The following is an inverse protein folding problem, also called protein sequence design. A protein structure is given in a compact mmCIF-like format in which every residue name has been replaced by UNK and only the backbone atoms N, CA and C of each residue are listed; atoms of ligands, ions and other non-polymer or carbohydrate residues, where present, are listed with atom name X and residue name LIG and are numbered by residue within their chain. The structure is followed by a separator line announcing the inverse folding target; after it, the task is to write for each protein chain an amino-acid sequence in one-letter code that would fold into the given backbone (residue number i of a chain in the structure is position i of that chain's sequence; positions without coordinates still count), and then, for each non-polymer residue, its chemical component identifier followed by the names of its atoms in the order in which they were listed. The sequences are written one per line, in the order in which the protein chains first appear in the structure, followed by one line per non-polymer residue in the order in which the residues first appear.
data_IF_371293951694
#
_entry.id   IF_371293951694
#
_cell.length_a   1.000
_cell.length_b   1.000
_cell.length_c   1.000
_cell.angle_alpha   90.00
_cell.angle_beta   90.00
_cell.angle_gamma   90.00
#
_symmetry.space_group_name_H-M   'P 1'
#
loop_
_entity.id
_entity.type
_entity.pdbx_description
1 polymer ?
#
# COMPACT_ATOMS: atom_id res chain seq x y z
N UNK A 1 -2.07 25.10 36.50
CA UNK A 1 -0.53 24.53 35.99
C UNK A 1 -0.70 23.23 35.85
N UNK A 2 -1.39 23.12 34.39
CA UNK A 2 -1.20 21.89 34.00
C UNK A 2 0.00 21.74 32.84
N UNK A 3 0.48 20.71 33.02
CA UNK A 3 1.81 20.83 32.14
C UNK A 3 1.18 19.90 30.93
N UNK A 4 1.49 20.47 29.50
CA UNK A 4 1.24 19.70 28.57
C UNK A 4 1.88 18.42 28.53
N UNK A 5 1.31 17.10 28.15
CA UNK A 5 1.98 15.79 28.14
C UNK A 5 2.60 15.74 26.68
N UNK A 6 3.73 16.24 26.25
CA UNK A 6 4.11 15.65 24.91
C UNK A 6 4.05 15.21 23.87
N UNK A 7 3.28 15.86 22.82
CA UNK A 7 3.07 15.40 21.67
C UNK A 7 4.18 14.97 21.12
N UNK A 8 5.18 13.69 20.93
CA UNK A 8 6.27 13.22 19.91
C UNK A 8 6.83 12.06 20.86
N UNK A 9 6.06 11.14 20.44
CA UNK A 9 7.08 9.63 20.27
C UNK A 9 7.00 9.37 18.53
N UNK A 10 8.41 9.84 18.39
CA UNK A 10 8.66 9.77 17.17
C UNK A 10 9.42 7.87 17.58
N UNK A 11 8.81 7.26 17.31
CA UNK A 11 9.03 5.90 17.19
C UNK A 11 9.70 5.50 16.26
N UNK A 12 11.30 4.99 16.69
CA UNK A 12 12.28 4.62 16.10
C UNK A 12 11.26 3.71 15.07
N UNK A 13 11.08 3.95 13.62
CA UNK A 13 9.95 2.53 12.69
C UNK A 13 11.07 1.58 12.59
N UNK A 14 9.80 0.51 12.78
CA UNK A 14 10.53 -1.13 12.25
C UNK A 14 11.25 -0.89 11.00
N UNK A 15 12.89 -0.61 10.90
CA UNK A 15 14.03 -0.80 10.03
C UNK A 15 13.35 -1.79 8.37
N UNK A 16 13.86 -1.81 7.29
CA UNK A 16 13.34 -2.13 6.22
C UNK A 16 13.65 -3.84 6.29
N UNK A 17 13.03 -4.45 6.00
CA UNK A 17 12.99 -5.39 5.57
C UNK A 17 13.51 -6.44 4.55
N UNK A 18 13.57 -7.66 4.50
CA UNK A 18 13.98 -8.72 3.43
C UNK A 18 14.49 -8.07 1.78
N UNK A 19 14.04 -7.96 1.16
CA UNK A 19 14.63 -7.38 -0.55
C UNK A 19 14.88 -6.12 -0.54
N UNK A 20 13.83 -4.96 -0.15
CA UNK A 20 14.10 -3.63 0.43
C UNK A 20 15.62 -3.33 1.49
N UNK A 21 15.74 -4.07 2.10
CA UNK A 21 17.15 -3.70 3.53
C UNK A 21 17.81 -4.45 2.32
N UNK A 22 18.14 -5.59 1.71
CA UNK A 22 19.18 -6.09 1.17
C UNK A 22 19.40 -4.90 0.01
N UNK A 23 18.28 -4.38 -0.81
CA UNK A 23 19.21 -3.19 -1.46
C UNK A 23 20.34 -2.32 -0.99
N UNK A 24 20.65 -1.69 0.31
CA UNK A 24 21.10 -1.46 0.83
C UNK A 24 22.92 -1.56 0.60
N UNK A 25 22.98 -2.94 0.74
CA UNK A 25 23.76 -3.70 0.73
C UNK A 25 24.74 -3.55 -0.70
N UNK A 26 23.95 -3.46 -1.45
CA UNK A 26 24.67 -3.04 -2.84
C UNK A 26 25.75 -2.11 -3.11
N UNK A 27 26.62 -2.03 -3.74
CA UNK A 27 27.59 -0.34 -4.13
C UNK A 27 26.96 0.33 -4.86
N UNK A 28 26.83 1.58 -4.18
CA UNK A 28 25.99 2.53 -5.22
C UNK A 28 26.98 3.26 -6.10
N UNK A 29 26.35 3.15 -7.47
CA UNK A 29 27.02 3.31 -8.70
C UNK A 29 27.74 4.88 -8.47
N UNK A 30 28.59 5.19 -9.29
CA UNK A 30 29.02 7.11 -9.11
C UNK A 30 28.49 7.62 -10.59
N UNK A 31 27.72 7.33 -11.07
CA UNK A 31 26.41 7.25 -12.21
C UNK A 31 25.45 7.25 -12.30
N UNK A 32 24.77 7.89 -12.99
CA UNK A 32 23.30 8.06 -13.63
C UNK A 32 23.32 6.60 -14.07
N UNK A 33 21.96 5.92 -14.56
CA UNK A 33 21.95 4.94 -15.53
C UNK A 33 21.71 6.06 -17.31
N UNK A 34 22.40 5.71 -17.92
CA UNK A 34 22.54 6.62 -19.44
C UNK A 34 20.98 6.11 -20.31
N UNK A 35 20.79 4.70 -20.29
CA UNK A 35 19.46 4.42 -21.22
C UNK A 35 18.63 3.51 -20.10
N UNK A 36 17.65 3.12 -20.40
CA UNK A 36 16.54 1.87 -20.11
C UNK A 36 17.42 0.50 -20.13
N UNK A 37 18.51 0.19 -21.10
CA UNK A 37 19.39 -1.07 -21.20
C UNK A 37 19.91 -0.88 -20.15
N UNK A 38 20.66 0.11 -19.46
CA UNK A 38 21.74 -0.15 -19.01
C UNK A 38 21.51 -0.47 -17.73
N UNK A 39 20.28 0.36 -17.23
CA UNK A 39 19.28 0.31 -15.87
C UNK A 39 19.37 -1.16 -15.75
N UNK A 40 18.48 -2.27 -16.61
CA UNK A 40 17.66 -3.29 -16.87
C UNK A 40 19.39 -4.20 -16.58
N UNK A 41 20.37 -3.75 -17.35
CA UNK A 41 21.81 -4.52 -16.92
C UNK A 41 21.98 -4.52 -15.37
N UNK A 42 22.13 -3.24 -14.66
CA UNK A 42 22.47 -3.48 -13.53
C UNK A 42 21.55 -3.75 -12.53
N UNK A 43 20.35 -3.77 -12.75
CA UNK A 43 18.92 -4.69 -11.90
C UNK A 43 19.50 -6.19 -12.28
N UNK A 44 19.53 -6.82 -13.41
CA UNK A 44 20.26 -8.42 -13.70
C UNK A 44 20.96 -8.72 -12.65
N UNK A 45 22.55 -7.83 -12.70
CA UNK A 45 23.30 -7.90 -12.04
C UNK A 45 23.19 -8.08 -10.73
N UNK A 46 22.22 -7.18 -10.18
CA UNK A 46 21.72 -7.04 -8.45
C UNK A 46 20.92 -8.02 -8.37
N UNK A 47 20.15 -8.74 -9.22
CA UNK A 47 19.49 -9.55 -8.78
C UNK A 47 20.15 -10.95 -8.64
N UNK A 48 21.08 -11.09 -9.41
CA UNK A 48 22.31 -12.32 -9.32
C UNK A 48 23.09 -12.22 -8.29
N UNK A 49 23.29 -10.48 -7.77
CA UNK A 49 24.34 -10.77 -6.57
C UNK A 49 22.84 -11.25 -5.09
N UNK A 50 21.71 -10.55 -5.27
CA UNK A 50 20.89 -10.80 -4.49
C UNK A 50 20.15 -12.09 -4.33
N UNK A 51 20.34 -13.44 -5.45
CA UNK A 51 19.46 -14.37 -5.56
C UNK A 51 18.14 -14.39 -5.50
N UNK A 52 17.43 -12.89 -6.56
CA UNK A 52 16.26 -12.86 -6.43
C UNK A 52 16.35 -13.11 -8.08
N UNK A 53 14.82 -13.41 -8.55
CA UNK A 53 14.16 -13.71 -9.67
C UNK A 53 12.95 -12.89 -10.48
N UNK A 54 13.19 -12.77 -11.96
CA UNK A 54 12.12 -11.84 -12.23
C UNK A 54 12.30 -10.60 -12.22
N UNK A 55 10.79 -9.95 -12.81
CA UNK A 55 10.92 -9.21 -12.72
C UNK A 55 10.63 -7.62 -11.94
N UNK A 56 10.65 -8.75 -10.39
CA UNK A 56 10.46 -8.03 -8.70
C UNK A 56 11.27 -6.81 -8.35
N UNK A 57 12.65 -6.74 -8.98
CA UNK A 57 13.63 -5.81 -8.88
C UNK A 57 13.61 -4.81 -9.18
N UNK A 58 13.24 -4.66 -10.84
CA UNK A 58 13.28 -3.73 -11.43
C UNK A 58 11.57 -3.08 -11.37
N UNK A 59 10.61 -3.82 -10.41
CA UNK A 59 9.25 -3.33 -10.43
C UNK A 59 9.67 -1.97 -9.21
N UNK A 60 10.00 -2.88 -8.41
CA UNK A 60 10.59 -2.25 -6.91
C UNK A 60 10.87 -0.99 -7.08
N UNK A 61 11.95 -0.91 -7.27
CA UNK A 61 12.80 0.54 -8.02
C UNK A 61 11.75 1.40 -8.64
N UNK A 62 10.79 0.91 -10.03
CA UNK A 62 9.95 2.11 -10.65
C UNK A 62 9.09 2.14 -9.42
N UNK A 63 8.47 1.39 -8.34
CA UNK A 63 7.57 1.37 -7.00
C UNK A 63 7.83 2.59 -6.13
N UNK A 64 9.37 2.67 -6.07
CA UNK A 64 9.90 3.51 -5.11
C UNK A 64 10.14 4.73 -5.66
N UNK A 65 10.02 5.18 -7.03
CA UNK A 65 10.34 6.00 -7.94
C UNK A 65 8.83 6.54 -7.57
N UNK A 66 8.08 5.87 -8.27
CA UNK A 66 7.06 6.64 -8.91
C UNK A 66 5.95 7.52 -7.54
N UNK A 67 6.28 6.01 -6.44
CA UNK A 67 5.53 6.62 -4.99
C UNK A 67 6.40 7.98 -4.52
N UNK A 68 7.58 8.04 -4.84
CA UNK A 68 8.26 9.21 -4.22
C UNK A 68 7.84 10.85 -5.25
N UNK A 69 7.58 10.71 -6.59
CA UNK A 69 6.93 11.53 -7.11
C UNK A 69 5.66 11.57 -7.59
N UNK A 70 4.76 10.83 -6.94
CA UNK A 70 3.43 11.19 -6.72
C UNK A 70 3.14 11.97 -4.91
N UNK A 71 4.28 11.74 -4.50
CA UNK A 71 4.60 12.44 -3.19
C UNK A 71 4.71 13.73 -2.87
N UNK A 72 5.68 14.34 -4.00
CA UNK A 72 5.99 15.41 -4.48
C UNK A 72 4.63 16.49 -4.90
N UNK A 73 3.75 15.60 -5.26
CA UNK A 73 1.82 16.60 -5.14
C UNK A 73 1.71 16.80 -3.57
N UNK A 74 2.11 18.08 -3.23
CA UNK A 74 1.45 18.39 -1.86
C UNK A 74 0.98 19.32 -1.15
N UNK A 75 0.67 19.35 0.31
CA UNK A 75 0.58 21.08 0.71
C UNK A 75 1.90 21.59 1.54
N UNK A 76 2.89 22.39 0.75
CA UNK A 76 3.72 23.00 0.79
C UNK A 76 3.71 23.31 2.91
N UNK A 77 4.38 23.13 3.85
CA UNK A 77 4.41 23.79 4.36
C UNK A 77 5.05 22.83 5.99
N UNK A 78 5.00 23.46 7.43
CA UNK A 78 5.14 22.39 8.36
C UNK A 78 3.56 22.36 9.25
N UNK A 79 2.61 22.95 9.04
CA UNK A 79 1.11 22.62 9.67
C UNK A 79 0.74 21.42 9.49
N UNK A 80 -0.34 21.19 10.16
CA UNK A 80 -0.65 19.38 10.64
C UNK A 80 -1.47 19.26 9.51
N UNK A 81 -1.66 19.88 8.53
CA UNK A 81 -2.28 19.64 7.16
C UNK A 81 -0.97 19.81 5.79
N UNK A 82 -0.13 19.88 6.37
CA UNK A 82 1.30 19.62 5.54
C UNK A 82 1.40 18.37 5.04
N UNK A 83 2.03 18.24 3.77
CA UNK A 83 2.28 16.85 3.52
C UNK A 83 2.14 16.24 2.15
N UNK A 84 2.24 15.33 2.17
CA UNK A 84 1.94 14.61 0.57
C UNK A 84 0.67 14.32 0.19
N UNK A 85 -0.37 14.70 -0.89
CA UNK A 85 -1.45 14.47 -1.06
C UNK A 85 -1.71 12.74 -1.01
N UNK A 86 -1.00 11.98 -1.16
CA UNK A 86 -0.77 10.79 -2.15
C UNK A 86 -0.29 9.93 -0.61
N UNK A 87 -1.05 9.07 -0.30
CA UNK A 87 -0.58 8.16 0.88
C UNK A 87 -0.39 6.28 0.03
N UNK A 88 0.60 5.95 -0.12
CA UNK A 88 0.64 4.52 -0.36
C UNK A 88 -0.24 3.39 0.61
N UNK A 89 -0.90 2.60 0.27
CA UNK A 89 -1.57 1.79 0.77
C UNK A 89 -1.35 0.04 0.29
N UNK A 90 -2.14 -0.57 0.38
CA UNK A 90 -2.05 -1.65 -0.34
C UNK A 90 -0.83 -2.73 -0.17
N UNK A 91 -0.86 -3.56 -1.52
CA UNK A 91 0.55 -4.51 -1.39
C UNK A 91 1.39 -3.82 -1.27
N UNK A 92 1.83 -2.79 -2.08
CA UNK A 92 3.23 -1.66 -2.56
C UNK A 92 3.76 -1.78 -1.20
N UNK A 93 2.73 -1.31 0.12
CA UNK A 93 3.05 -0.52 1.32
C UNK A 93 3.18 -2.03 2.46
N UNK A 94 2.63 -2.99 2.15
CA UNK A 94 3.13 -3.97 2.92
C UNK A 94 4.53 -4.83 2.15
N UNK A 95 5.03 -4.58 1.17
CA UNK A 95 6.02 -4.68 0.94
C UNK A 95 7.59 -4.17 1.38
N UNK A 96 7.30 -3.28 1.47
CA UNK A 96 7.95 -2.05 2.22
C UNK A 96 8.49 -2.44 4.09
N UNK A 97 6.91 -3.01 4.63
CA UNK A 97 6.54 -3.48 5.81
C UNK A 97 7.40 -4.75 6.17
N UNK A 98 6.74 -5.28 5.30
CA UNK A 98 7.06 -6.84 5.91
C UNK A 98 8.58 -7.58 5.19
N UNK A 99 8.81 -6.96 3.76
CA UNK A 99 9.83 -7.33 2.65
C UNK A 99 9.56 -8.79 2.30
N UNK A 100 10.08 -9.79 2.16
CA UNK A 100 9.83 -10.80 1.35
C UNK A 100 9.14 -11.55 1.71
N UNK A 101 8.31 -11.61 2.95
CA UNK A 101 6.97 -12.13 2.78
C UNK A 101 5.81 -12.24 2.37
N UNK A 102 5.71 -11.28 1.22
CA UNK A 102 4.64 -10.41 0.80
C UNK A 102 4.86 -11.06 -0.58
N UNK A 103 3.36 -11.65 -1.37
CA UNK A 103 3.10 -11.49 -2.46
C UNK A 103 3.76 -10.87 -3.66
N UNK A 104 3.50 -11.19 -4.95
CA UNK A 104 4.10 -10.02 -5.43
C UNK A 104 2.73 -8.99 -5.94
N UNK A 105 2.85 -7.63 -5.86
CA UNK A 105 1.96 -6.86 -6.38
C UNK A 105 2.66 -6.07 -7.45
N UNK A 106 1.60 -5.67 -8.07
CA UNK A 106 2.39 -4.64 -9.62
C UNK A 106 1.53 -3.41 -9.69
N UNK A 107 0.65 -3.30 -8.68
CA UNK A 107 -0.02 -1.95 -8.74
C UNK A 107 0.47 -1.09 -7.78
N UNK A 108 0.75 0.38 -7.92
CA UNK A 108 0.36 1.25 -6.60
C UNK A 108 -0.87 2.05 -6.27
N UNK A 109 -1.53 1.17 -5.13
CA UNK A 109 -2.13 1.55 -4.63
C UNK A 109 -2.31 2.88 -3.71
N UNK A 110 -3.27 3.69 -3.33
CA UNK A 110 -3.01 4.88 -2.95
C UNK A 110 -4.28 5.84 -2.47
N UNK A 111 -4.74 6.30 -1.04
CA UNK A 111 -5.76 7.31 -0.91
C UNK A 111 -5.23 9.36 -0.92
N UNK A 112 -5.92 9.57 -1.40
CA UNK A 112 -5.47 10.76 -1.69
C UNK A 112 -6.62 11.46 -0.55
N UNK A 113 -5.74 12.37 0.00
CA UNK A 113 -6.13 13.53 0.97
C UNK A 113 -7.32 15.05 0.36
N UNK A 114 -6.90 14.98 -1.07
CA UNK A 114 -7.91 16.00 -1.26
C UNK A 114 -8.68 15.52 -2.69
N UNK A 115 -9.45 16.26 -2.99
CA UNK A 115 -10.22 15.69 -4.37
C UNK A 115 -9.28 15.69 -5.50
N UNK A 116 -9.69 14.53 -6.42
CA UNK A 116 -8.70 14.03 -7.35
C UNK A 116 -8.08 15.36 -8.22
N UNK A 117 -9.21 16.01 -8.60
CA UNK A 117 -8.83 17.42 -9.52
C UNK A 117 -7.72 18.62 -9.10
N UNK A 118 -7.98 18.60 -7.69
CA UNK A 118 -6.31 19.09 -7.01
C UNK A 118 -5.26 18.52 -7.00
N UNK A 119 -5.77 17.34 -6.92
CA UNK A 119 -4.57 15.94 -6.75
C UNK A 119 -3.96 15.95 -8.28
N UNK A 120 -4.52 15.67 -9.12
CA UNK A 120 -4.26 15.72 -10.69
C UNK A 120 -3.45 17.05 -11.33
N UNK A 121 -4.15 18.08 -10.92
CA UNK A 121 -3.76 19.53 -11.22
C UNK A 121 -2.21 19.56 -10.50
N UNK A 122 -1.75 19.47 -9.20
CA UNK A 122 -0.65 18.98 -8.97
C UNK A 122 0.30 18.18 -9.27
N UNK A 123 -0.05 17.18 -9.32
CA UNK A 123 0.51 15.73 -9.99
C UNK A 123 1.23 15.88 -11.51
N UNK A 124 0.46 16.46 -12.22
CA UNK A 124 0.76 17.24 -14.01
C UNK A 124 1.98 18.08 -13.23
N UNK A 125 2.17 19.04 -12.55
CA UNK A 125 3.46 20.39 -12.41
C UNK A 125 4.12 19.24 -11.75
N UNK A 126 4.42 18.24 -11.03
CA UNK A 126 5.85 17.38 -10.42
C UNK A 126 6.25 16.58 -11.23
N UNK A 127 5.02 16.19 -12.54
CA UNK A 127 5.70 15.13 -13.58
C UNK A 127 6.38 15.59 -14.55
N UNK A 128 6.65 16.98 -14.66
CA UNK A 128 7.52 17.79 -15.84
C UNK A 128 8.86 17.78 -14.95
N UNK A 129 9.20 17.77 -13.42
CA UNK A 129 10.57 17.37 -12.67
C UNK A 129 10.95 15.94 -13.06
N UNK A 130 12.52 16.13 -13.25
CA UNK A 130 13.14 14.58 -13.64
C UNK A 130 13.29 13.84 -11.61
N UNK A 131 13.27 12.84 -11.60
CA UNK A 131 14.35 12.12 -10.95
C UNK A 131 15.54 11.30 -11.03
N UNK A 132 16.50 11.96 -11.13
CA UNK A 132 17.72 11.70 -11.24
C UNK A 132 17.66 11.33 -12.83
N UNK A 133 17.94 9.83 -13.59
CA UNK A 133 17.97 9.70 -15.24
C UNK A 133 16.20 9.93 -15.29
N UNK A 134 15.58 9.25 -14.57
CA UNK A 134 13.90 9.58 -15.05
C UNK A 134 13.50 10.40 -15.21
N UNK A 135 12.06 10.26 -15.96
CA UNK A 135 11.41 11.27 -16.84
C UNK A 135 10.04 10.95 -16.52
N UNK A 136 9.32 11.66 -16.75
CA UNK A 136 7.79 10.99 -16.50
C UNK A 136 6.15 11.12 -17.35
N UNK A 137 5.35 10.97 -17.37
CA UNK A 137 4.21 10.89 -17.68
C UNK A 137 3.34 10.34 -17.28
N UNK A 138 1.55 10.68 -17.49
CA UNK A 138 0.55 9.95 -16.74
C UNK A 138 -0.32 9.37 -18.25
N UNK A 139 -1.11 8.50 -17.77
CA UNK A 139 -2.47 8.44 -18.91
C UNK A 139 -3.46 9.44 -18.57
N UNK A 140 -4.55 9.55 -19.20
CA UNK A 140 -6.00 9.95 -18.62
C UNK A 140 -6.59 8.69 -17.54
N UNK A 141 -6.78 9.40 -16.78
CA UNK A 141 -7.39 8.79 -15.49
C UNK A 141 -8.92 8.02 -15.68
N UNK A 142 -9.04 6.34 -15.68
CA UNK A 142 -10.13 5.79 -15.74
C UNK A 142 -10.61 5.79 -14.08
N UNK A 143 -12.30 5.91 -14.50
CA UNK A 143 -13.27 5.49 -13.26
C UNK A 143 -13.10 3.71 -13.27
N UNK A 144 -12.84 3.51 -11.90
CA UNK A 144 -13.32 2.34 -11.39
C UNK A 144 -14.62 2.44 -10.60
N UNK A 145 -15.63 1.70 -11.54
CA UNK A 145 -16.63 1.07 -10.55
C UNK A 145 -16.57 0.10 -9.97
N UNK A 146 -16.61 0.40 -8.60
CA UNK A 146 -16.95 -0.06 -7.11
C UNK A 146 -18.13 0.49 -6.64
N UNK A 147 -19.32 -1.00 -6.55
CA UNK A 147 -20.34 -0.97 -5.81
C UNK A 147 -20.68 -0.58 -4.34
N UNK A 148 -21.12 0.20 -4.23
CA UNK A 148 -21.49 0.89 -3.01
C UNK A 148 -20.22 2.36 -2.37
N UNK A 149 -19.60 2.80 -3.38
CA UNK A 149 -18.95 4.02 -3.31
C UNK A 149 -19.39 4.91 -4.25
N UNK A 150 -19.61 5.86 -3.01
CA UNK A 150 -19.84 7.20 -3.88
C UNK A 150 -19.16 7.71 -4.72
N UNK A 151 -17.68 8.00 -4.40
CA UNK A 151 -16.64 8.76 -4.87
C UNK A 151 -15.68 7.28 -5.11
N UNK A 152 -16.05 6.89 -6.48
CA UNK A 152 -15.51 5.79 -7.31
C UNK A 152 -13.60 6.20 -7.75
N UNK A 153 -13.10 5.00 -7.11
CA UNK A 153 -11.61 5.13 -7.20
C UNK A 153 -11.23 5.86 -8.84
N UNK A 154 -10.02 6.13 -9.11
CA UNK A 154 -9.45 6.36 -10.20
C UNK A 154 -8.23 5.22 -10.85
N UNK A 155 -7.99 4.90 -12.02
CA UNK A 155 -6.49 4.33 -12.33
C UNK A 155 -5.88 5.01 -13.62
N UNK A 156 -4.87 4.98 -13.51
CA UNK A 156 -3.55 5.93 -14.40
C UNK A 156 -2.58 4.45 -14.85
N UNK A 157 -1.82 5.19 -15.53
CA UNK A 157 -0.23 4.72 -15.94
C UNK A 157 0.72 5.50 -15.49
N UNK A 158 1.48 5.48 -14.84
CA UNK A 158 2.77 6.64 -14.98
C UNK A 158 3.63 5.48 -15.95
N UNK A 159 4.47 6.79 -16.44
CA UNK A 159 5.34 6.12 -17.21
C UNK A 159 6.95 6.51 -17.03
N UNK A 160 8.03 5.87 -16.82
CA UNK A 160 8.85 6.14 -16.64
C UNK A 160 9.53 5.91 -17.75
N UNK A 161 10.46 7.19 -17.80
CA UNK A 161 10.92 7.03 -19.11
C UNK A 161 12.82 7.18 -18.91
N UNK A 162 13.59 6.89 -19.85
CA UNK A 162 14.87 7.16 -19.64
C UNK A 162 15.25 8.26 -20.80
N UNK A 163 15.47 9.28 -21.17
CA UNK A 163 15.85 9.87 -22.16
C UNK A 163 14.27 9.91 -23.99
N UNK A 164 13.34 9.91 -22.89
CA UNK A 164 12.52 9.60 -23.88
C UNK A 164 11.77 8.29 -23.96
N UNK A 165 12.68 7.07 -24.04
CA UNK A 165 12.13 5.92 -23.54
C UNK A 165 11.74 5.37 -22.72
N UNK A 166 10.48 4.67 -22.22
CA UNK A 166 9.41 4.19 -21.51
C UNK A 166 10.44 2.97 -21.30
N UNK A 167 11.01 2.98 -19.91
CA UNK A 167 11.67 1.72 -18.85
C UNK A 167 10.69 1.10 -18.59
N UNK A 168 9.60 1.42 -17.95
CA UNK A 168 8.95 0.92 -17.35
C UNK A 168 7.47 1.57 -17.35
N UNK A 169 5.75 1.17 -17.17
CA UNK A 169 4.67 1.45 -17.12
C UNK A 169 3.98 0.85 -16.06
N UNK A 170 4.10 1.64 -14.65
CA UNK A 170 3.48 1.46 -13.58
C UNK A 170 1.90 1.81 -12.90
N UNK A 171 1.01 0.87 -12.99
CA UNK A 171 -0.23 1.01 -12.51
C UNK A 171 -0.94 1.56 -11.51
N UNK A 172 -1.42 2.63 -11.44
CA UNK A 172 -1.71 3.31 -10.03
C UNK A 172 -2.91 3.57 -9.77
N UNK A 173 -3.96 3.02 -8.71
CA UNK A 173 -5.33 3.29 -8.45
C UNK A 173 -5.03 4.16 -6.79
N UNK A 174 -6.07 5.03 -7.51
CA UNK A 174 -6.22 6.02 -6.05
C UNK A 174 -7.76 6.00 -5.80
N UNK A 175 -7.80 5.74 -4.67
CA UNK A 175 -9.13 6.21 -4.30
C UNK A 175 -8.92 7.36 -3.34
N UNK A 176 -10.76 8.12 -2.86
CA UNK A 176 -10.47 8.96 -2.10
C UNK A 176 -10.56 8.83 -0.89
N UNK A 177 -10.45 9.71 0.65
CA UNK A 177 -10.24 9.56 1.41
C UNK A 177 -11.77 9.24 2.13
N UNK A 178 -11.47 8.35 3.18
CA UNK A 178 -12.73 7.93 3.97
C UNK A 178 -12.22 7.79 5.64
N UNK A 179 -13.80 8.20 6.46
CA UNK A 179 -13.11 7.96 7.62
C UNK A 179 -11.73 9.53 8.20
N UNK A 180 -11.22 8.80 9.01
CA UNK A 180 -10.22 9.68 9.53
C UNK A 180 -8.72 8.97 8.79
N UNK A 181 -9.10 8.35 7.71
CA UNK A 181 -7.64 7.30 7.08
C UNK A 181 -6.65 8.55 6.54
N UNK A 182 -6.95 9.30 5.82
CA UNK A 182 -6.15 10.33 5.44
C UNK A 182 -5.52 11.66 6.37
N UNK A 183 -5.99 11.41 7.97
CA UNK A 183 -5.34 12.27 8.77
C UNK A 183 -4.00 11.29 9.48
N UNK A 184 -4.65 9.95 9.38
CA UNK A 184 -3.42 8.76 10.61
C UNK A 184 -2.25 8.70 9.06
N UNK A 185 -1.78 9.52 9.40
CA UNK A 185 -0.53 9.03 7.89
C UNK A 185 0.72 8.56 8.99
N UNK A 186 1.12 7.50 8.24
CA UNK A 186 2.46 6.88 8.95
C UNK A 186 3.16 6.95 7.45
N UNK A 187 4.95 6.59 8.09
CA UNK A 187 6.05 6.56 7.12
C UNK A 187 6.60 5.50 6.97
N UNK A 188 7.24 5.04 6.19
CA UNK A 188 8.22 3.77 5.70
C UNK A 188 9.25 4.38 5.78
N UNK A 189 10.57 3.57 5.99
CA UNK A 189 11.69 3.99 5.09
C UNK A 189 11.68 3.27 3.58
N UNK A 190 12.55 4.24 2.51
CA UNK A 190 12.25 3.59 1.18
C UNK A 190 13.57 2.58 1.22
N UNK A 191 13.71 1.96 0.32
CA UNK A 191 14.81 0.74 0.04
C UNK A 191 15.79 2.23 -0.55
N UNK A 192 17.37 1.89 -0.59
CA UNK A 192 17.91 2.68 -1.34
C UNK A 192 18.58 2.30 -2.09
N UNK A 193 18.51 2.66 -3.33
CA UNK A 193 18.86 2.77 -5.01
C UNK A 193 19.33 3.37 -5.38
N UNK A 194 20.66 3.99 -4.79
CA UNK A 194 21.97 3.89 -4.58
C UNK A 194 22.64 3.15 -5.68
N UNK A 195 22.67 1.76 -5.24
CA UNK A 195 23.07 0.80 -6.21
C UNK A 195 22.59 0.47 -7.66
N UNK A 196 21.64 0.94 -8.50
CA UNK A 196 21.70 1.93 -9.48
C UNK A 196 21.82 3.49 -10.12
N UNK A 197 22.27 3.92 -9.45
CA UNK A 197 22.72 5.05 -9.77
C UNK A 197 21.50 6.21 -9.39
N UNK A 198 20.64 5.84 -8.83
CA UNK A 198 19.26 6.79 -8.41
C UNK A 198 19.17 6.87 -7.15
N UNK A 199 18.62 8.05 -6.90
CA UNK A 199 18.08 8.98 -5.81
C UNK A 199 17.36 8.36 -5.03
N UNK A 200 17.24 8.43 -3.49
CA UNK A 200 16.16 7.25 -3.03
C UNK A 200 15.55 8.24 -2.05
N UNK A 201 13.83 8.27 -2.09
CA UNK A 201 13.23 9.22 -0.89
C UNK A 201 13.70 9.23 0.09
N UNK A 202 13.96 9.90 1.04
CA UNK A 202 14.22 9.74 2.56
C UNK A 202 12.90 8.63 3.09
N UNK A 203 12.06 9.22 2.63
CA UNK A 203 10.69 7.72 3.93
C UNK A 203 9.68 8.28 2.56
N UNK A 204 8.95 6.98 2.76
CA UNK A 204 7.60 7.02 1.68
C UNK A 204 6.66 7.36 3.38
N UNK A 205 5.25 8.10 2.78
CA UNK A 205 4.24 8.40 3.61
C UNK A 205 3.19 6.98 3.33
N UNK A 206 2.75 6.67 3.93
CA UNK A 206 1.54 5.64 4.40
C UNK A 206 0.13 5.81 4.54
N UNK A 207 -0.80 5.46 4.30
CA UNK A 207 -1.49 4.70 5.57
C UNK A 207 -1.30 4.45 6.59
N UNK A 208 -1.97 4.81 8.02
CA UNK A 208 -1.51 3.84 8.57
C UNK A 208 -1.86 2.60 8.81
N UNK A 209 -1.41 1.52 9.38
CA UNK A 209 -1.68 0.35 9.49
C UNK A 209 -2.68 0.09 10.04
N UNK A 210 -3.37 0.39 10.90
CA UNK A 210 -4.86 0.14 11.68
C UNK A 210 -5.82 0.66 11.00
N UNK A 211 -5.65 1.58 9.61
CA UNK A 211 -6.59 2.00 8.11
C UNK A 211 -6.30 0.89 7.13
N UNK A 212 -4.86 0.32 7.35
CA UNK A 212 -4.74 -0.85 5.88
C UNK A 212 -5.51 -2.13 6.46
N UNK A 213 -5.24 -2.58 7.85
CA UNK A 213 -6.50 -3.74 8.38
C UNK A 213 -7.66 -3.26 8.27
N UNK A 214 -7.81 -1.93 8.43
CA UNK A 214 -9.42 -1.60 8.71
C UNK A 214 -10.51 -2.19 7.09
N UNK A 215 -9.45 -1.04 6.20
CA UNK A 215 -9.76 -1.67 4.68
C UNK A 215 -9.82 -3.16 4.43
N UNK A 216 -8.94 -3.75 4.76
CA UNK A 216 -8.40 -5.16 4.03
C UNK A 216 -9.82 -5.99 5.53
N UNK A 217 -9.87 -5.80 6.00
CA UNK A 217 -11.44 -6.56 6.78
C UNK A 217 -12.52 -6.40 6.41
N UNK A 218 -12.86 -5.31 6.41
CA UNK A 218 -13.98 -4.67 5.30
C UNK A 218 -14.28 -5.15 4.03
N UNK A 219 -12.89 -5.31 3.34
CA UNK A 219 -12.80 -6.46 1.88
C UNK A 219 -12.89 -7.75 2.16
N UNK A 220 -12.39 -8.57 2.93
CA UNK A 220 -12.08 -9.99 2.72
C UNK A 220 -13.75 -10.22 3.80
N UNK A 221 -14.13 -9.64 4.42
CA UNK A 221 -15.66 -9.96 4.97
C UNK A 221 -16.78 -9.52 3.65
N UNK A 222 -16.96 -8.88 2.75
CA UNK A 222 -17.93 -8.83 2.31
C UNK A 222 -18.23 -9.48 1.66
N UNK A 223 -19.97 -9.27 0.99
CA UNK A 223 -21.10 -10.25 0.66
C UNK A 223 -20.60 -10.95 -0.30
N UNK A 224 -21.12 -12.02 -0.72
CA UNK A 224 -20.87 -13.27 -1.79
C UNK A 224 -21.92 -13.40 -1.76
N UNK A 225 -22.54 -13.31 -2.76
CA UNK A 225 -23.77 -13.71 -3.72
C UNK A 225 -24.07 -13.39 -4.87
N UNK A 226 -23.69 -14.81 -5.25
CA UNK A 226 -23.40 -15.44 -6.77
C UNK A 226 -24.27 -15.16 -7.38
N UNK A 227 -24.64 -14.91 -8.98
CA UNK A 227 -23.32 -14.22 -10.13
C UNK A 227 -23.50 -13.11 -9.37
N UNK A 228 -24.44 -12.29 -8.62
CA UNK A 228 -24.53 -10.31 -8.82
C UNK A 228 -22.97 -10.05 -7.87
N UNK A 229 -22.58 -10.48 -6.60
CA UNK A 229 -21.27 -10.10 -5.75
C UNK A 229 -20.43 -11.67 -5.78
N UNK A 230 -19.69 -11.98 -6.29
CA UNK A 230 -18.42 -12.87 -6.00
C UNK A 230 -17.27 -11.79 -5.22
N UNK A 231 -17.32 -12.10 -3.67
CA UNK A 231 -15.96 -11.91 -3.17
C UNK A 231 -14.86 -12.25 -3.34
N UNK A 232 -13.55 -12.49 -4.41
CA UNK A 232 -12.66 -12.78 -4.70
C UNK A 232 -11.29 -12.23 -3.69
N UNK A 233 -11.43 -12.18 -2.32
CA UNK A 233 -10.79 -11.54 -1.75
C UNK A 233 -9.73 -12.81 -0.22
N UNK A 234 -9.56 -13.75 -1.18
CA UNK A 234 -8.23 -14.36 -0.30
C UNK A 234 -7.18 -13.78 -0.03
N UNK A 235 -6.88 -13.27 -0.60
CA UNK A 235 -5.39 -12.86 -0.58
C UNK A 235 -5.44 -11.76 0.71
N UNK A 236 -6.50 -11.16 1.20
CA UNK A 236 -6.95 -10.63 2.17
C UNK A 236 -6.61 -11.53 3.63
N UNK A 237 -6.98 -12.53 3.61
CA UNK A 237 -6.54 -13.32 4.23
C UNK A 237 -5.21 -13.67 4.92
N UNK A 238 -4.38 -13.86 4.32
CA UNK A 238 -2.94 -13.71 4.17
C UNK A 238 -1.77 -12.15 4.74
N UNK A 239 -2.48 -11.28 3.61
CA UNK A 239 -2.03 -9.67 4.16
C UNK A 239 -2.50 -9.46 5.62
N UNK A 240 -4.14 -10.30 6.31
CA UNK A 240 -4.43 -9.52 7.46
C UNK A 240 -3.33 -10.75 8.41
N UNK A 241 -3.20 -12.02 8.40
CA UNK A 241 -2.51 -12.64 9.08
C UNK A 241 -0.94 -12.16 9.55
N UNK A 242 -0.61 -11.67 8.08
CA UNK A 242 0.93 -10.79 8.34
C UNK A 242 1.01 -9.63 9.02
N UNK A 243 -0.18 -8.68 8.74
CA UNK A 243 -0.20 -7.86 9.54
C UNK A 243 -0.21 -7.94 11.04
N UNK A 244 -0.84 -8.96 11.23
CA UNK A 244 -1.11 -9.69 12.74
C UNK A 244 -0.01 -9.74 13.20
N UNK A 245 0.76 -10.85 12.41
CA UNK A 245 1.72 -11.11 13.18
C UNK A 245 3.27 -10.05 12.94
N UNK A 246 2.92 -9.25 12.45
CA UNK A 246 3.55 -7.44 12.64
C UNK A 246 3.41 -7.05 14.13
N UNK A 247 2.02 -6.56 14.00
CA UNK A 247 1.27 -5.16 15.23
C UNK A 247 2.01 -6.65 15.97
N UNK A 248 1.80 -7.99 16.43
CA UNK A 248 2.52 -8.68 17.45
C UNK A 248 3.52 -8.27 18.17
N UNK A 249 4.48 -8.51 16.69
CA UNK A 249 5.80 -8.06 16.79
C UNK A 249 6.05 -6.55 17.11
N UNK A 250 5.88 -5.77 16.75
CA UNK A 250 6.12 -4.06 16.85
C UNK A 250 5.60 -3.93 18.16
N UNK A 251 4.47 -4.58 18.86
CA UNK A 251 3.67 -3.90 19.95
C UNK A 251 2.52 -2.71 19.47
N UNK A 252 3.05 -2.36 18.11
CA UNK A 252 2.07 -1.18 17.55
C UNK A 252 1.07 -1.90 15.90
N UNK A 253 0.01 -0.82 15.50
CA UNK A 253 -0.43 -0.29 16.72
C UNK A 253 -1.42 -1.47 17.69
N UNK A 254 -1.71 -0.49 18.60
CA UNK A 254 -2.71 -0.76 19.54
C UNK A 254 -4.04 -1.80 19.64
N UNK A 255 -4.48 -2.34 20.06
CA UNK A 255 -5.52 -3.33 19.70
C UNK A 255 -6.96 -2.42 19.31
N UNK A 256 -7.27 -1.20 20.09
CA UNK A 256 -7.97 -0.53 20.03
C UNK A 256 -8.37 0.52 19.07
N UNK A 257 -7.08 0.81 18.87
CA UNK A 257 -6.35 1.81 17.85
C UNK A 257 -6.90 1.05 16.15
N UNK A 258 -6.75 -0.40 15.94
CA UNK A 258 -7.21 -1.43 15.30
C UNK A 258 -8.69 -1.17 14.77
N UNK A 259 -9.08 -1.53 16.12
CA UNK A 259 -10.80 -1.76 16.41
C UNK A 259 -11.36 -0.37 16.18
N UNK A 260 -10.97 1.16 16.43
CA UNK A 260 -11.54 2.17 16.09
C UNK A 260 -11.55 2.53 14.92
N UNK A 261 -10.52 2.64 13.68
CA UNK A 261 -10.20 2.39 12.60
C UNK A 261 -11.14 1.31 12.06
N UNK A 262 -11.33 -0.07 12.41
CA UNK A 262 -12.72 -1.07 11.57
C UNK A 262 -13.71 -0.53 11.88
N UNK A 263 -14.10 0.21 13.00
CA UNK A 263 -15.60 0.64 13.04
C UNK A 263 -15.84 1.94 12.12
N UNK A 264 -14.92 3.05 12.37
CA UNK A 264 -14.90 4.08 11.38
C UNK A 264 -14.99 3.61 9.71
N UNK A 265 -14.17 2.72 9.52
CA UNK A 265 -14.15 2.95 8.10
C UNK A 265 -15.73 1.99 7.80
N UNK A 266 -16.36 0.84 8.26
CA UNK A 266 -17.94 0.10 8.60
C UNK A 266 -18.82 1.21 8.57
N UNK A 267 -18.05 1.99 9.37
CA UNK A 267 -19.28 3.48 9.50
C UNK A 267 -19.63 4.11 8.25
N UNK A 268 -18.57 4.81 7.76
CA UNK A 268 -18.45 5.51 6.84
C UNK A 268 -19.02 4.74 5.20
N UNK A 269 -18.55 3.40 5.43
CA UNK A 269 -19.00 2.65 3.98
C UNK A 269 -20.31 2.52 4.82
N UNK A 270 -21.02 1.94 5.22
CA UNK A 270 -22.24 1.39 5.44
C UNK A 270 -23.21 3.05 5.41
N UNK A 271 -22.59 4.22 5.68
CA UNK A 271 -23.26 5.23 5.12
C UNK A 271 -23.57 5.41 3.69
N UNK A 272 -22.23 5.04 2.89
CA UNK A 272 -22.56 5.33 1.56
C UNK A 272 -23.15 4.09 0.38
N UNK A 273 -23.28 2.81 1.28
CA UNK A 273 -24.20 2.12 0.55
C UNK A 273 -25.87 2.22 1.11
N UNK A 274 -25.98 2.89 2.22
CA UNK A 274 -27.15 3.08 2.92
C UNK A 274 -27.68 4.37 1.35
N UNK A 275 -26.78 5.35 1.70
CA UNK A 275 -27.49 6.32 0.56
C UNK A 275 -27.26 6.24 -1.21
N UNK A 276 -26.73 5.06 -1.41
CA UNK A 276 -26.55 4.45 -2.85
C UNK A 276 -27.76 3.28 -2.91
N UNK A 277 -28.37 2.98 -2.05
CA UNK A 277 -29.88 2.07 -1.55
C UNK A 277 -28.95 0.51 -1.74
N UNK A 278 -28.07 0.20 -1.55
CA UNK A 278 -27.47 -1.11 -1.60
C UNK A 278 -27.03 -2.03 -0.36
N UNK A 279 -26.86 -2.88 -0.12
CA UNK A 279 -26.75 -4.10 1.25
C UNK A 279 -25.71 -3.03 2.19
N UNK A 280 -25.79 -2.65 3.40
CA UNK A 280 -25.32 -2.31 4.25
C UNK A 280 -24.78 -3.05 5.22
N UNK A 281 -23.19 -2.91 5.26
CA UNK A 281 -22.39 -3.90 5.71
C UNK A 281 -21.87 -3.84 7.49
N UNK A 282 -22.14 -4.10 8.07
CA UNK A 282 -21.79 -3.71 9.83
C UNK A 282 -20.50 -4.81 10.35
N UNK A 283 -19.81 -4.11 11.38
CA UNK A 283 -19.33 -4.53 12.02
C UNK A 283 -20.17 -5.08 13.33
N UNK A 284 -19.86 -6.10 14.56
CA UNK A 284 -18.45 -7.36 13.73
C UNK A 284 -18.67 -8.31 12.79
N UNK A 285 -18.03 -8.19 12.08
CA UNK A 285 -18.44 -9.32 10.58
C UNK A 285 -17.15 -10.51 11.10
N UNK A 286 -17.25 -12.05 10.10
CA UNK A 286 -17.00 -12.63 10.15
C UNK A 286 -16.41 -13.06 8.40
N UNK A 287 -14.85 -13.60 8.94
CA UNK A 287 -14.36 -14.01 7.41
C UNK A 287 -15.04 -15.47 7.38
N UNK A 288 -15.47 -15.67 6.05
CA UNK A 288 -15.97 -16.65 5.78
C UNK A 288 -14.68 -17.40 4.64
N UNK A 289 -14.49 -18.86 5.13
CA UNK A 289 -14.03 -19.82 4.02
C UNK A 289 -14.63 -19.84 3.06
N UNK A 290 -14.16 -19.20 1.66
CA UNK A 290 -15.46 -19.46 0.06
C UNK A 290 -14.67 -20.72 -0.48
N UNK A 291 -15.02 -21.54 -1.17
CA UNK A 291 -14.57 -23.09 -1.81
C UNK A 291 -13.82 -22.31 -2.64
N UNK A 292 -14.27 -21.29 -3.89
CA UNK A 292 -13.25 -21.02 -4.93
C UNK A 292 -12.06 -20.45 -4.12
N UNK A 293 -11.97 -19.89 -3.14
CA UNK A 293 -10.60 -19.50 -2.68
C UNK A 293 -9.46 -19.77 -2.70
N UNK A 294 -9.79 -21.55 -2.67
CA UNK A 294 -8.52 -22.67 -2.03
C UNK A 294 -7.07 -22.08 -3.12
N UNK A 295 -7.54 -22.14 -4.14
CA UNK A 295 -6.60 -22.26 -5.36
C UNK A 295 -5.63 -21.27 -5.22
N UNK A 296 -6.47 -20.02 -5.09
CA UNK A 296 -5.66 -18.04 -4.96
C UNK A 296 -5.44 -18.48 -3.46
N UNK A 297 -5.90 -18.72 -2.52
CA UNK A 297 -5.11 -18.61 -1.08
C UNK A 297 -3.98 -19.87 -0.93
N UNK A 298 -4.12 -20.68 -1.73
CA UNK A 298 -2.63 -21.65 -1.77
C UNK A 298 -1.18 -21.14 -2.11
N UNK A 299 -1.65 -20.29 -3.22
CA UNK A 299 -0.60 -19.65 -4.43
C UNK A 299 -0.13 -18.49 -3.07
N UNK A 300 -1.03 -17.88 -2.92
CA UNK A 300 -0.69 -16.51 -1.98
C UNK A 300 -0.37 -16.93 -0.81
N UNK A 301 -0.60 -18.23 0.20
CA UNK A 301 0.26 -18.23 1.49
C UNK A 301 1.70 -19.03 1.63
N UNK A 302 1.63 -19.88 -0.08
CA UNK A 302 2.69 -20.41 -0.54
C UNK A 302 3.98 -19.53 -0.33
N UNK A 303 3.79 -18.19 -1.16
CA UNK A 303 4.50 -17.59 -1.92
C UNK A 303 4.84 -16.25 -0.37
N UNK A 304 4.16 -16.44 0.41
CA UNK A 304 4.34 -15.52 1.88
C UNK A 304 4.64 -16.30 3.23
N UNK A 305 4.46 -16.96 2.96
CA UNK A 305 5.56 -18.49 4.08
C UNK A 305 4.24 -18.68 5.41
N UNK A 306 2.91 -18.19 5.13
CA UNK A 306 1.60 -18.60 5.48
C UNK A 306 1.23 -19.77 5.39
N UNK A 307 1.06 -20.75 6.81
CA UNK A 307 1.23 -22.09 7.07
C UNK A 307 0.07 -22.35 7.36
N UNK A 308 -0.47 -23.38 6.64
CA UNK A 308 -1.95 -23.44 6.90
C UNK A 308 -3.18 -24.26 5.81
N UNK A 309 -4.26 -24.71 6.03
CA UNK A 309 -5.25 -24.61 4.74
C UNK A 309 -5.74 -23.28 5.34
N UNK A 310 -6.94 -22.99 4.14
CA UNK A 310 -7.42 -21.81 3.88
C UNK A 310 -8.39 -22.35 5.72
N UNK A 311 -9.23 -23.10 5.57
CA UNK A 311 -9.85 -22.94 6.80
C UNK A 311 -8.98 -22.53 8.06
N UNK A 312 -8.55 -22.99 8.20
CA UNK A 312 -7.24 -22.83 9.73
C UNK A 312 -6.87 -21.73 9.90
N UNK A 313 -6.54 -20.71 8.91
CA UNK A 313 -6.15 -19.21 8.49
C UNK A 313 -7.42 -18.53 8.70
N UNK A 314 -8.69 -18.50 8.24
CA UNK A 314 -9.72 -18.11 8.66
C UNK A 314 -10.33 -18.10 9.58
N UNK A 315 -10.30 -19.21 10.59
CA UNK A 315 -10.14 -19.46 11.82
C UNK A 315 -9.59 -18.58 12.60
N UNK A 316 -7.93 -18.48 12.60
CA UNK A 316 -7.07 -17.76 13.02
C UNK A 316 -7.34 -16.61 13.10
N UNK A 317 -7.84 -16.12 12.12
CA UNK A 317 -7.71 -14.63 11.62
C UNK A 317 -9.03 -14.19 12.50
N UNK A 318 -10.34 -14.92 12.20
CA UNK A 318 -11.57 -14.57 13.23
C UNK A 318 -11.38 -14.62 14.86
N UNK A 319 -10.32 -15.66 15.06
CA UNK A 319 -10.21 -15.36 16.34
C UNK A 319 -9.52 -14.21 16.93
N UNK A 320 -8.76 -13.46 15.99
CA UNK A 320 -7.68 -12.44 16.25
C UNK A 320 -8.71 -11.35 16.00
N UNK A 321 -9.62 -11.21 15.45
CA UNK A 321 -10.77 -10.15 15.31
C UNK A 321 -11.54 -10.12 16.04
N UNK A 322 -12.25 -11.23 16.84
CA UNK A 322 -12.68 -10.96 18.37
C UNK A 322 -11.60 -10.48 19.44
N UNK A 323 -10.29 -10.39 19.27
CA UNK A 323 -9.84 -9.77 20.02
C UNK A 323 -9.52 -8.33 20.30
N UNK A 324 -9.61 -8.05 18.73
CA UNK A 324 -9.97 -6.58 18.67
C UNK A 324 -10.95 -6.18 19.03
N UNK A 325 -12.03 -6.91 18.60
CA UNK A 325 -14.05 -6.29 18.71
C UNK A 325 -13.76 -6.20 20.25
N UNK A 326 -12.99 -6.98 21.16
CA UNK A 326 -13.36 -6.67 22.82
C UNK A 326 -12.49 -5.33 22.81
N UNK A 327 -11.39 -5.23 22.32
CA UNK A 327 -10.53 -4.17 22.87
C UNK A 327 -11.19 -2.44 22.51
N UNK A 328 -12.54 -2.42 21.68
CA UNK A 328 -13.23 -1.39 21.84
C UNK A 328 -14.04 -0.43 23.06
#
# INVERSE_FOLDING_TARGET
MAELRDSQRLEEPAGLQGLAARLGLLQAKSKEPFSARVLDKWVEQAQAQLGTRGPRLGWLIAATVVTGVLQRACVAGDGKNSGPFFLLKGGTMLQYRLGDTTRNTRDIDGLVRTDFDTFFNELDKVLVESWGPFEFSRTEAEVITVPGRVLKPRRFDVLVLIKGVTWRRVQVEISADEGDAGRLVESVAAPSLAGFGVESPARIATLSMSYQIAQKVHAVTGPHQPPELVNDRSRDVVDLLLLRDLVQRSGAPELDEIAAAIHDVFEVRAREAANLGVKVQTWPARVVAWPHWETSFTTESEESGVNGSLQVCVEELNTWLCLVDEAS
#
